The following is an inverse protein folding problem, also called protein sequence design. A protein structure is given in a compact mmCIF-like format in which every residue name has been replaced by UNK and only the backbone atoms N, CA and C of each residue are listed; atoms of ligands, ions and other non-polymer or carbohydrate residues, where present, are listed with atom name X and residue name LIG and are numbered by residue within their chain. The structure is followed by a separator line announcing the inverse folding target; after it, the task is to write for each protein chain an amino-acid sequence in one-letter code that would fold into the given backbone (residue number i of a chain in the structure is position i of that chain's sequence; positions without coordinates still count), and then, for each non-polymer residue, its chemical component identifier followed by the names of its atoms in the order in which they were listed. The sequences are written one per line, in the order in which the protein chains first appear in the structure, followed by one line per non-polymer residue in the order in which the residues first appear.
data_IF_011038599903
#
_entry.id   IF_011038599903
#
_cell.length_a   1.000
_cell.length_b   1.000
_cell.length_c   1.000
_cell.angle_alpha   90.00
_cell.angle_beta   90.00
_cell.angle_gamma   90.00
#
_symmetry.space_group_name_H-M   'P 1'
#
loop_
_entity.id
_entity.type
_entity.pdbx_description
1 polymer ?
#
# COMPACT_ATOMS: atom_id res chain seq x y z
N UNK A 1 -21.04 12.62 6.85
CA UNK A 1 -21.10 11.86 6.82
C UNK A 1 -19.42 11.56 7.47
N UNK A 2 -19.11 10.10 7.87
CA UNK A 2 -17.95 9.67 8.47
C UNK A 2 -17.10 9.25 7.46
N UNK A 3 -15.87 9.83 6.90
CA UNK A 3 -14.52 9.02 6.35
C UNK A 3 -14.22 8.20 6.68
N UNK A 4 -14.04 6.62 5.61
CA UNK A 4 -13.56 5.13 6.01
C UNK A 4 -12.42 5.20 6.11
N UNK A 5 -11.70 5.15 6.43
CA UNK A 5 -9.80 4.70 6.73
C UNK A 5 -9.56 3.77 6.99
N UNK A 6 -8.60 3.30 6.28
CA UNK A 6 -7.66 1.60 6.41
C UNK A 6 -6.13 1.87 6.05
N UNK A 7 -5.75 1.11 6.67
CA UNK A 7 -4.64 0.58 7.14
C UNK A 7 -3.96 -0.26 6.21
N UNK A 8 -3.06 -0.41 4.72
CA UNK A 8 -2.77 -1.08 4.34
C UNK A 8 -1.37 -1.74 4.85
N UNK A 9 -1.18 -3.21 5.12
CA UNK A 9 -0.06 -3.61 4.75
C UNK A 9 1.23 -3.98 3.76
N UNK A 10 2.57 -3.91 3.78
CA UNK A 10 3.44 -3.70 2.82
C UNK A 10 3.14 -5.38 2.53
N UNK A 11 3.96 -6.11 3.58
CA UNK A 11 4.53 -7.36 3.49
C UNK A 11 3.47 -8.55 3.51
N UNK A 12 3.30 -9.20 2.66
CA UNK A 12 2.43 -10.50 1.80
C UNK A 12 0.84 -9.72 1.53
N UNK A 13 0.61 -8.37 1.73
CA UNK A 13 -0.31 -7.45 1.08
C UNK A 13 -0.09 -7.02 -0.57
N UNK A 14 0.79 -6.00 -0.32
CA UNK A 14 1.51 -5.64 -1.99
C UNK A 14 2.38 -6.34 -2.44
N UNK A 15 3.12 -6.96 -1.59
CA UNK A 15 4.23 -7.83 -2.20
C UNK A 15 4.92 -8.60 -1.09
N UNK A 16 4.99 -9.67 -1.66
CA UNK A 16 5.50 -10.80 -1.44
C UNK A 16 6.87 -10.62 -1.49
N UNK A 17 7.66 -10.98 -0.38
CA UNK A 17 8.84 -11.11 -0.68
C UNK A 17 9.65 -12.76 -0.11
N UNK A 18 10.31 -13.59 -1.10
CA UNK A 18 11.15 -14.26 -1.07
C UNK A 18 12.60 -14.44 -0.90
N UNK A 19 13.37 -14.25 0.02
CA UNK A 19 14.83 -13.51 -0.31
C UNK A 19 14.82 -12.62 -0.25
N UNK A 20 15.53 -12.26 -1.49
CA UNK A 20 15.70 -10.65 -1.91
C UNK A 20 14.44 -10.73 -3.15
N UNK A 21 14.30 -11.46 -3.47
CA UNK A 21 13.16 -11.95 -4.50
C UNK A 21 11.43 -11.00 -4.11
N UNK A 22 11.63 -9.63 -4.90
CA UNK A 22 9.74 -8.89 -4.59
C UNK A 22 8.82 -9.74 -5.63
N UNK A 23 7.81 -10.14 -5.26
CA UNK A 23 7.15 -10.22 -5.90
C UNK A 23 5.47 -9.81 -5.85
N UNK A 24 5.44 -8.77 -6.55
CA UNK A 24 4.32 -8.02 -6.75
C UNK A 24 2.75 -8.61 -6.35
N UNK A 25 1.80 -7.79 -5.76
CA UNK A 25 0.58 -8.53 -5.83
C UNK A 25 -0.44 -7.63 -6.51
N UNK A 26 -0.94 -7.62 -7.92
CA UNK A 26 -1.75 -6.66 -9.04
C UNK A 26 -2.42 -6.34 -8.21
N UNK A 27 -3.41 -7.63 -7.85
CA UNK A 27 -4.87 -6.92 -7.53
C UNK A 27 -5.35 -6.53 -6.42
N UNK A 28 -4.25 -6.61 -5.56
CA UNK A 28 -4.28 -5.57 -4.38
C UNK A 28 -3.77 -3.90 -4.95
N UNK A 29 -2.52 -4.02 -5.46
CA UNK A 29 -2.46 -2.74 -5.85
C UNK A 29 -3.54 -1.98 -7.02
N UNK A 30 -4.01 -2.81 -7.55
CA UNK A 30 -5.55 -2.15 -8.10
C UNK A 30 -6.88 -2.08 -7.03
N UNK A 31 -6.67 -2.96 -6.28
CA UNK A 31 -8.03 -2.46 -5.01
C UNK A 31 -7.51 -1.26 -4.61
N UNK A 32 -5.78 -0.73 -4.18
CA UNK A 32 -5.58 0.61 -3.55
C UNK A 32 -6.53 1.54 -4.08
N UNK A 33 -6.02 1.56 -5.56
CA UNK A 33 -6.46 2.74 -6.32
C UNK A 33 -7.85 3.19 -6.41
N UNK A 34 -8.32 1.96 -5.90
CA UNK A 34 -9.88 1.96 -6.18
C UNK A 34 -10.79 2.48 -5.12
N UNK A 35 -9.80 2.19 -3.95
CA UNK A 35 -10.61 2.22 -2.57
C UNK A 35 -10.11 3.83 -2.69
N UNK A 36 -8.78 4.54 -2.98
CA UNK A 36 -8.41 6.07 -3.23
C UNK A 36 -9.43 7.17 -3.73
N UNK A 37 -9.84 6.15 -5.34
CA UNK A 37 -10.84 7.00 -5.97
C UNK A 37 -12.17 6.43 -5.53
N UNK A 38 -12.66 5.94 -4.62
CA UNK A 38 -14.05 6.09 -3.92
C UNK A 38 -13.67 7.02 -2.18
N UNK A 39 -12.47 7.87 -2.14
CA UNK A 39 -12.53 8.84 -0.56
C UNK A 39 -12.18 8.34 0.10
N UNK A 40 -11.81 6.76 0.11
CA UNK A 40 -11.19 6.38 1.65
C UNK A 40 -9.84 7.01 1.63
N UNK A 41 -9.57 7.11 3.28
CA UNK A 41 -8.71 7.52 3.53
C UNK A 41 -7.43 5.70 3.46
N UNK A 42 -6.62 6.40 2.97
CA UNK A 42 -5.51 5.27 3.14
C UNK A 42 -3.99 5.87 3.87
N UNK A 43 -4.11 4.73 4.56
CA UNK A 43 -2.66 5.18 5.52
C UNK A 43 -1.58 3.25 4.89
N UNK A 44 -0.40 3.10 4.75
CA UNK A 44 0.40 2.33 4.54
C UNK A 44 1.17 2.17 5.99
N UNK A 45 1.02 0.92 6.30
CA UNK A 45 2.46 0.47 7.71
C UNK A 45 3.08 -0.73 6.95
N UNK A 46 4.27 -0.86 7.74
CA UNK A 46 4.94 -2.25 7.81
C UNK A 46 5.75 -2.35 8.75
N UNK A 47 6.24 -3.68 9.42
CA UNK A 47 7.14 -3.82 10.26
C UNK A 47 8.47 -3.35 10.00
N UNK A 48 8.99 -3.06 8.91
CA UNK A 48 9.97 -2.84 8.26
C UNK A 48 10.09 -0.53 8.33
N UNK A 49 9.64 -0.44 8.70
CA UNK A 49 9.10 1.16 9.11
C UNK A 49 8.58 2.09 7.82
N UNK A 50 8.32 3.29 8.54
CA UNK A 50 7.58 4.48 7.49
C UNK A 50 8.64 4.45 6.21
N UNK A 51 10.07 4.26 5.87
CA UNK A 51 10.75 4.60 4.74
C UNK A 51 10.78 3.53 4.02
N UNK A 52 10.43 2.38 4.47
CA UNK A 52 10.67 1.04 3.87
C UNK A 52 8.80 0.99 2.93
N UNK A 53 7.95 1.17 3.58
CA UNK A 53 6.76 1.39 3.15
C UNK A 53 6.64 2.33 2.14
N UNK A 54 6.83 3.71 2.29
CA UNK A 54 6.99 4.76 1.64
C UNK A 54 7.86 4.58 -0.01
N UNK A 55 8.59 3.37 0.30
CA UNK A 55 9.45 2.75 -0.99
C UNK A 55 8.73 2.06 -1.48
N UNK A 56 8.46 1.15 -0.86
CA UNK A 56 7.31 0.02 -1.68
C UNK A 56 5.99 0.88 -2.60
N UNK A 57 5.56 1.90 -1.64
CA UNK A 57 4.61 2.58 -2.33
C UNK A 57 4.80 3.05 -4.12
N UNK A 58 6.29 3.31 -4.28
CA UNK A 58 7.04 4.71 -4.74
C UNK A 58 6.81 3.29 -5.72
N UNK A 59 7.78 2.27 -5.68
CA UNK A 59 8.12 1.28 -6.61
C UNK A 59 6.51 0.88 -7.46
N UNK A 60 5.82 0.76 -6.58
CA UNK A 60 4.33 0.15 -7.78
C UNK A 60 3.75 1.44 -8.45
N UNK A 61 3.77 2.51 -8.03
CA UNK A 61 3.67 3.86 -8.34
C UNK A 61 1.52 4.39 -7.97
N UNK A 62 2.58 3.97 -6.32
CA UNK A 62 0.73 4.29 -5.60
C UNK A 62 1.43 5.43 -4.03
N UNK A 63 2.03 5.67 -4.60
CA UNK A 63 2.21 6.93 -3.45
C UNK A 63 1.29 7.91 -2.80
N UNK A 64 0.94 8.12 -3.97
CA UNK A 64 -0.48 9.37 -4.15
C UNK A 64 -1.61 8.85 -3.48
N UNK A 65 -1.89 7.71 -3.43
CA UNK A 65 -2.91 7.31 -2.80
C UNK A 65 -3.16 6.95 -1.73
N UNK A 66 -2.19 7.43 -0.41
CA UNK A 66 -1.82 7.39 0.86
C UNK A 66 -1.49 9.10 1.62
N UNK A 67 -2.26 8.68 2.67
CA UNK A 67 -1.90 10.00 3.07
C UNK A 67 -1.15 10.52 4.53
N UNK A 68 0.03 10.19 4.24
CA UNK A 68 1.05 9.95 5.01
C UNK A 68 2.43 9.14 4.52
#
# INVERSE_FOLDING_TARGET
MRQRVVFVDVDDTLVRSVGTKRIPMPAVIARVRALHDQGVALYLWSSGGAEYARASAIEFGIEGCFAG
#
